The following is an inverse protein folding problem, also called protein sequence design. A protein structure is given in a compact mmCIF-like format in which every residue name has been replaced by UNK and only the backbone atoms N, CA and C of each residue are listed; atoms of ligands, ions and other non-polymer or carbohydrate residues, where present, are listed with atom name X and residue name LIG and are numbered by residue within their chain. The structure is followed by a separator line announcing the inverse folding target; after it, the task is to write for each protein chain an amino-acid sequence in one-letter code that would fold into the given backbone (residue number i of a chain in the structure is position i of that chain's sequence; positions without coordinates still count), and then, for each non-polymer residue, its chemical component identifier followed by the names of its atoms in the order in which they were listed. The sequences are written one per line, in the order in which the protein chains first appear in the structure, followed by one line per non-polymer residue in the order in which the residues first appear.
data_IF_692071119627
#
_entry.id   IF_692071119627
#
_cell.length_a   1.000
_cell.length_b   1.000
_cell.length_c   1.000
_cell.angle_alpha   90.00
_cell.angle_beta   90.00
_cell.angle_gamma   90.00
#
_symmetry.space_group_name_H-M   'P 1'
#
loop_
_entity.id
_entity.type
_entity.pdbx_description
1 polymer ?
#
# COMPACT_ATOMS: atom_id res chain seq x y z
N UNK A 1 -7.80 22.66 15.67
CA UNK A 1 -6.88 22.11 15.31
C UNK A 1 -7.03 22.49 13.92
N UNK A 2 -5.77 22.94 13.04
CA UNK A 2 -5.36 23.51 11.63
C UNK A 2 -5.56 22.39 11.11
N UNK A 3 -6.53 21.49 10.29
CA UNK A 3 -6.33 20.57 9.47
C UNK A 3 -5.24 21.53 7.87
N UNK A 4 -4.62 21.38 8.34
CA UNK A 4 -3.57 20.86 6.78
C UNK A 4 -4.30 20.67 5.41
N UNK A 5 -5.11 21.01 4.84
CA UNK A 5 -6.16 20.42 3.90
C UNK A 5 -5.61 19.70 2.72
N UNK A 6 -5.38 18.63 2.78
CA UNK A 6 -4.78 17.70 1.73
C UNK A 6 -6.10 18.04 0.52
N UNK A 7 -5.77 18.23 -1.22
CA UNK A 7 -6.08 18.56 -1.45
C UNK A 7 -6.85 17.04 -2.62
N UNK A 8 -7.50 16.84 -3.24
CA UNK A 8 -7.73 15.12 -4.11
C UNK A 8 -8.10 16.26 -5.08
N UNK A 9 -7.68 15.21 -6.39
CA UNK A 9 -8.19 15.37 -7.67
C UNK A 9 -7.85 13.27 -8.40
N UNK A 10 -9.10 13.38 -9.52
CA UNK A 10 -9.32 12.18 -9.80
C UNK A 10 -9.39 12.29 -11.46
N UNK A 11 -8.67 11.69 -11.22
CA UNK A 11 -8.01 11.56 -13.22
C UNK A 11 -8.03 10.04 -13.61
N UNK A 12 -8.67 10.28 -14.94
CA UNK A 12 -9.03 9.01 -15.43
C UNK A 12 -7.98 9.24 -16.82
N UNK A 13 -7.36 8.30 -17.20
CA UNK A 13 -6.05 7.79 -17.33
C UNK A 13 -6.98 6.95 -18.72
N UNK A 14 -6.76 7.64 -20.31
CA UNK A 14 -7.20 6.93 -21.68
C UNK A 14 -6.51 5.42 -21.61
N UNK A 15 -7.05 4.64 -22.05
CA UNK A 15 -6.67 3.06 -22.30
C UNK A 15 -7.67 1.93 -22.08
N UNK A 16 -7.75 1.16 -23.30
CA UNK A 16 -8.65 -0.33 -23.38
C UNK A 16 -8.23 -1.07 -22.06
N UNK A 17 -7.25 -1.17 -21.64
CA UNK A 17 -6.74 -2.10 -21.09
C UNK A 17 -6.11 -1.51 -19.46
N UNK A 18 -5.56 -2.26 -18.26
CA UNK A 18 -5.48 -1.52 -17.40
C UNK A 18 -3.62 -1.44 -17.50
N UNK A 19 -2.93 -2.14 -18.42
CA UNK A 19 -1.66 -1.97 -18.50
C UNK A 19 -1.81 -0.48 -19.39
N UNK A 20 -2.06 0.11 -20.47
CA UNK A 20 -2.17 0.84 -21.35
C UNK A 20 -2.69 2.23 -20.25
N UNK A 21 -3.46 2.13 -19.72
CA UNK A 21 -4.22 3.48 -18.49
C UNK A 21 -2.69 3.73 -17.42
N UNK A 22 -2.09 2.71 -17.14
CA UNK A 22 -1.40 2.04 -16.26
C UNK A 22 0.25 3.20 -16.77
N UNK A 23 0.57 2.54 -17.85
CA UNK A 23 1.79 3.28 -18.97
C UNK A 23 1.15 5.17 -19.01
N UNK A 24 -0.12 5.62 -19.43
CA UNK A 24 -0.40 7.11 -19.44
C UNK A 24 -0.12 7.53 -18.44
N UNK A 25 -0.97 7.05 -16.96
CA UNK A 25 -0.82 7.01 -15.47
C UNK A 25 0.78 7.70 -14.80
N UNK A 26 1.50 6.86 -15.17
CA UNK A 26 2.40 6.84 -14.75
C UNK A 26 3.86 7.91 -15.60
N UNK A 27 3.21 7.83 -16.92
CA UNK A 27 3.87 8.50 -17.63
C UNK A 27 3.84 10.16 -17.47
N UNK A 28 2.68 10.75 -17.04
CA UNK A 28 2.06 11.69 -16.88
C UNK A 28 2.66 12.26 -14.96
N UNK A 29 2.47 11.12 -14.11
CA UNK A 29 2.52 11.74 -12.86
C UNK A 29 4.22 11.60 -12.33
N UNK A 30 4.80 11.00 -13.03
CA UNK A 30 6.68 11.51 -12.82
C UNK A 30 7.39 12.60 -13.46
N UNK A 31 6.18 13.05 -14.54
CA UNK A 31 6.56 14.18 -14.47
C UNK A 31 6.07 15.59 -13.75
N UNK A 32 5.00 15.56 -13.65
CA UNK A 32 3.93 16.91 -13.13
C UNK A 32 4.21 16.48 -11.54
N UNK A 33 4.63 15.24 -10.42
CA UNK A 33 4.28 15.82 -8.97
C UNK A 33 5.80 16.00 -8.70
N UNK A 34 7.20 15.09 -9.35
CA UNK A 34 8.28 16.01 -9.05
C UNK A 34 8.43 17.58 -9.61
N UNK A 35 7.92 17.62 -10.64
CA UNK A 35 8.30 19.31 -11.12
C UNK A 35 7.19 20.06 -9.79
N UNK A 36 6.34 20.04 -9.36
CA UNK A 36 5.12 20.48 -8.77
C UNK A 36 6.12 20.63 -7.10
N UNK A 37 6.35 19.41 -6.29
CA UNK A 37 6.90 19.91 -5.17
C UNK A 37 8.48 20.63 -5.87
N UNK A 38 9.07 20.71 -6.57
CA UNK A 38 10.52 21.02 -7.00
C UNK A 38 10.20 22.34 -7.01
N UNK A 39 9.14 23.13 -7.20
CA UNK A 39 8.39 24.49 -7.48
C UNK A 39 8.35 24.96 -6.02
N UNK A 40 8.28 24.01 -5.22
CA UNK A 40 7.52 24.46 -4.42
C UNK A 40 5.87 24.84 -3.65
N UNK A 41 5.50 24.25 -4.62
CA UNK A 41 4.04 24.56 -5.05
C UNK A 41 3.57 23.29 -4.01
N UNK A 42 3.83 21.67 -3.80
CA UNK A 42 3.32 21.13 -2.90
C UNK A 42 4.59 20.86 -2.00
N UNK A 43 3.77 20.26 -0.73
CA UNK A 43 5.53 19.67 -0.26
C UNK A 43 5.05 17.97 0.42
N UNK A 44 4.02 17.48 0.04
CA UNK A 44 3.51 15.95 0.03
C UNK A 44 2.72 15.57 -1.07
N UNK A 45 2.82 14.57 -1.75
CA UNK A 45 1.35 13.68 -2.42
C UNK A 45 1.63 12.39 -2.32
N UNK A 46 0.58 11.95 -2.45
CA UNK A 46 0.62 10.80 -3.18
C UNK A 46 -0.60 10.21 -4.46
N UNK A 47 -0.71 8.75 -4.24
CA UNK A 47 -1.70 8.51 -5.17
C UNK A 47 -2.26 7.41 -5.03
N UNK A 48 -3.52 7.06 -5.13
CA UNK A 48 -4.45 5.58 -4.92
C UNK A 48 -5.23 5.48 -6.29
N UNK A 49 -5.27 3.89 -6.51
CA UNK A 49 -5.70 3.45 -7.90
C UNK A 49 -7.00 2.84 -7.54
N UNK A 50 -8.01 3.23 -7.69
CA UNK A 50 -9.50 2.79 -7.48
C UNK A 50 -10.07 3.54 -8.77
N UNK A 51 -10.82 2.66 -9.88
CA UNK A 51 -11.57 3.40 -11.15
C UNK A 51 -10.66 4.53 -11.86
N UNK A 52 -10.92 5.85 -11.45
CA UNK A 52 -9.86 6.97 -12.00
C UNK A 52 -8.64 6.86 -10.68
N UNK A 53 -7.82 7.50 -11.13
CA UNK A 53 -6.89 7.61 -9.99
C UNK A 53 -6.79 8.88 -9.22
N UNK A 54 -6.63 8.66 -7.71
CA UNK A 54 -6.93 9.70 -6.84
C UNK A 54 -5.58 10.30 -6.51
N UNK A 55 -5.57 11.51 -6.82
CA UNK A 55 -4.34 12.13 -6.54
C UNK A 55 -4.35 13.05 -5.35
N UNK A 56 -3.57 12.88 -3.93
CA UNK A 56 -3.98 13.89 -3.02
C UNK A 56 -2.47 13.92 -2.90
N UNK A 57 -2.41 15.70 -2.82
CA UNK A 57 -1.22 16.29 -2.26
C UNK A 57 -1.92 17.75 -1.41
N UNK A 58 -0.69 18.02 -0.63
CA UNK A 58 -0.57 19.09 0.37
C UNK A 58 -0.02 20.36 0.02
N UNK A 59 -0.51 21.38 -0.66
CA UNK A 59 0.08 22.69 -0.77
C UNK A 59 0.81 23.28 -0.06
N UNK A 60 1.98 23.96 -0.57
CA UNK A 60 3.12 24.30 0.70
C UNK A 60 2.47 25.19 1.02
N UNK A 61 1.86 26.43 1.26
CA UNK A 61 0.98 27.11 1.82
C UNK A 61 -0.17 28.05 1.94
N UNK A 62 0.33 28.78 0.70
CA UNK A 62 -1.02 29.27 -0.34
C UNK A 62 -2.60 28.85 -0.75
N UNK A 63 -3.43 29.46 -0.73
CA UNK A 63 -4.37 29.08 -1.63
C UNK A 63 -4.15 28.73 -2.86
N UNK A 64 -3.33 30.16 -3.57
CA UNK A 64 -2.97 29.95 -5.07
C UNK A 64 -1.78 29.45 -5.43
N UNK A 65 -0.96 28.36 -4.21
CA UNK A 65 -0.32 27.58 -4.59
C UNK A 65 -1.08 26.36 -4.91
N UNK A 66 -2.76 26.14 -3.99
CA UNK A 66 -3.66 25.40 -4.20
C UNK A 66 -4.02 25.29 -5.93
N UNK A 67 -4.32 26.24 -6.10
CA UNK A 67 -5.07 26.49 -7.56
C UNK A 67 -3.94 25.90 -8.68
N UNK A 68 -2.84 26.75 -8.58
CA UNK A 68 -1.68 26.16 -9.46
C UNK A 68 -1.04 24.78 -9.23
N UNK A 69 -0.72 24.07 -8.33
CA UNK A 69 -0.85 22.88 -8.05
C UNK A 69 -2.01 22.33 -9.12
N UNK A 70 -3.11 22.39 -8.74
CA UNK A 70 -4.23 21.89 -9.36
C UNK A 70 -3.77 21.91 -11.14
N UNK A 71 -3.78 23.02 -11.45
CA UNK A 71 -3.53 23.13 -12.93
C UNK A 71 -2.51 22.04 -13.43
N UNK A 72 -1.38 22.56 -13.02
CA UNK A 72 -0.23 21.56 -13.09
C UNK A 72 -0.21 19.95 -13.12
N UNK A 73 -0.83 19.10 -12.24
CA UNK A 73 -1.28 18.21 -12.02
C UNK A 73 -2.41 17.63 -12.86
N UNK A 74 -3.39 18.41 -13.73
CA UNK A 74 -4.12 18.45 -14.52
C UNK A 74 -4.22 18.50 -16.20
N UNK A 75 -3.50 18.99 -16.05
CA UNK A 75 -2.90 19.91 -17.30
C UNK A 75 -2.85 18.61 -18.67
N UNK A 76 -4.01 18.63 -19.63
CA UNK A 76 -3.92 17.60 -20.49
C UNK A 76 -4.42 15.96 -20.04
N UNK A 77 -4.90 16.29 -19.35
CA UNK A 77 -5.90 15.07 -18.86
C UNK A 77 -7.38 15.05 -18.15
N UNK A 78 -8.31 14.38 -18.45
CA UNK A 78 -9.71 13.89 -17.85
C UNK A 78 -9.48 14.04 -16.57
N UNK A 79 -10.43 14.75 -15.70
CA UNK A 79 -10.39 14.75 -14.21
C UNK A 79 -11.35 15.79 -13.79
N UNK A 80 -11.46 15.22 -12.17
CA UNK A 80 -12.59 15.49 -11.45
C UNK A 80 -12.02 16.11 -10.60
N UNK A 81 -12.43 17.22 -9.62
CA UNK A 81 -12.37 17.62 -8.16
C UNK A 81 -12.73 16.66 -7.15
N UNK A 82 -12.46 16.29 -5.89
CA UNK A 82 -13.34 15.61 -4.92
C UNK A 82 -13.08 16.04 -3.52
N UNK A 83 -13.07 16.16 -2.50
CA UNK A 83 -12.65 16.13 -1.29
C UNK A 83 -12.30 15.36 -0.57
N UNK A 84 -10.92 15.25 -0.26
CA UNK A 84 -10.19 13.95 0.57
C UNK A 84 -10.66 14.37 1.70
N UNK A 85 -11.39 13.15 2.41
CA UNK A 85 -11.56 12.26 3.64
C UNK A 85 -10.03 11.66 4.03
N UNK A 86 -9.28 11.59 5.05
CA UNK A 86 -8.51 10.66 5.37
C UNK A 86 -9.22 9.61 6.46
N UNK A 87 -8.63 8.73 6.18
CA UNK A 87 -9.28 7.32 7.10
C UNK A 87 -8.92 7.73 8.62
N UNK A 88 -8.99 8.55 8.79
CA UNK A 88 -7.94 8.81 10.20
C UNK A 88 -8.21 7.47 11.20
N UNK A 89 -9.79 7.50 11.42
CA UNK A 89 -9.95 6.24 12.27
C UNK A 89 -9.92 4.58 11.77
N UNK A 90 -9.44 4.52 10.97
CA UNK A 90 -9.23 3.03 10.03
C UNK A 90 -7.75 3.20 10.49
N UNK A 91 -7.17 3.75 10.00
CA UNK A 91 -5.38 3.81 10.24
C UNK A 91 -4.95 4.11 11.92
N UNK A 92 -5.64 3.99 12.77
CA UNK A 92 -5.42 4.32 13.93
C UNK A 92 -5.28 5.95 14.68
N UNK A 93 -5.68 6.89 14.28
CA UNK A 93 -5.78 8.38 14.70
C UNK A 93 -4.87 9.06 13.88
N UNK A 94 -4.81 10.30 14.54
CA UNK A 94 -4.28 11.43 13.85
C UNK A 94 -2.80 11.32 13.14
N UNK A 95 -2.05 10.73 14.48
CA UNK A 95 -0.28 10.85 14.30
C UNK A 95 -0.05 9.49 13.31
N UNK A 96 -0.82 8.74 13.36
CA UNK A 96 -1.06 6.93 12.81
C UNK A 96 -1.15 7.88 11.21
N UNK A 97 -2.32 8.84 11.27
CA UNK A 97 -2.56 8.63 9.52
C UNK A 97 -1.47 9.68 9.03
N UNK A 98 -1.05 10.49 10.08
CA UNK A 98 0.54 11.15 9.65
C UNK A 98 1.64 10.51 8.89
N UNK A 99 1.98 9.44 10.15
CA UNK A 99 2.84 8.30 9.76
C UNK A 99 2.62 7.58 8.18
N UNK A 100 1.09 6.91 8.00
CA UNK A 100 0.44 6.79 6.79
C UNK A 100 0.76 7.83 5.51
N UNK A 101 0.55 8.94 5.70
CA UNK A 101 0.57 9.97 5.11
C UNK A 101 2.21 10.16 4.33
N UNK A 102 3.18 10.16 5.61
CA UNK A 102 4.73 10.36 5.10
C UNK A 102 5.41 9.41 4.37
N UNK A 103 4.69 7.79 5.08
CA UNK A 103 4.65 6.60 3.82
C UNK A 103 4.27 6.86 2.76
N UNK A 104 3.25 6.88 2.58
CA UNK A 104 2.53 6.89 1.11
C UNK A 104 3.51 7.97 -0.13
N UNK A 105 3.73 8.74 0.83
CA UNK A 105 4.26 9.99 -0.01
C UNK A 105 5.76 9.00 -0.51
N UNK A 106 6.31 8.71 0.55
CA UNK A 106 8.12 8.13 -0.53
C UNK A 106 7.56 6.79 -0.73
N UNK A 107 6.34 6.02 -0.48
CA UNK A 107 6.31 4.71 -1.32
C UNK A 107 5.79 5.18 -2.69
N UNK A 108 5.11 6.29 -2.80
CA UNK A 108 4.48 6.83 -4.29
C UNK A 108 5.80 7.42 -5.25
N UNK A 109 6.48 7.97 -4.86
CA UNK A 109 7.73 8.54 -5.31
C UNK A 109 8.67 7.22 -5.64
N UNK A 110 9.24 5.81 -5.26
CA UNK A 110 9.54 5.02 -5.89
C UNK A 110 8.76 3.77 -6.46
N UNK A 111 7.59 4.29 -6.26
CA UNK A 111 6.64 3.35 -7.40
C UNK A 111 6.04 3.85 -8.49
N UNK A 112 6.42 5.70 -8.58
CA UNK A 112 6.51 5.55 -10.05
C UNK A 112 7.75 5.60 -10.87
N UNK A 113 8.95 5.63 -10.56
CA UNK A 113 10.15 5.06 -11.24
C UNK A 113 9.85 3.76 -11.27
N UNK A 114 9.93 2.85 -10.03
CA UNK A 114 9.26 1.19 -10.62
C UNK A 114 8.21 0.86 -11.28
N UNK A 115 7.28 1.53 -11.22
CA UNK A 115 6.24 1.24 -12.25
C UNK A 115 6.93 1.21 -13.86
N UNK A 116 7.67 2.27 -13.84
CA UNK A 116 7.98 3.05 -15.15
C UNK A 116 9.06 1.69 -16.02
N UNK A 117 9.69 0.90 -14.89
CA UNK A 117 10.66 0.08 -15.50
C UNK A 117 9.63 -1.10 -16.07
N UNK A 118 8.26 -1.32 -16.03
CA UNK A 118 7.55 -2.52 -16.28
C UNK A 118 7.87 -3.77 -15.59
N UNK A 119 7.63 -4.13 -14.01
CA UNK A 119 8.66 -4.95 -13.52
C UNK A 119 7.93 -6.17 -13.25
N UNK A 120 8.25 -7.25 -13.39
CA UNK A 120 7.98 -8.32 -12.56
C UNK A 120 7.71 -9.15 -11.88
N UNK A 121 8.50 -8.32 -11.07
CA UNK A 121 8.69 -8.73 -9.13
C UNK A 121 7.38 -7.70 -8.31
N UNK A 122 6.69 -7.15 -8.93
CA UNK A 122 5.64 -6.99 -8.17
C UNK A 122 5.48 -7.47 -6.73
N UNK A 123 5.12 -8.92 -6.64
CA UNK A 123 4.78 -9.64 -5.40
C UNK A 123 6.12 -9.48 -4.65
N UNK A 124 6.87 -10.52 -5.28
CA UNK A 124 7.90 -10.32 -4.53
C UNK A 124 8.37 -9.43 -3.54
N UNK A 125 8.85 -7.88 -4.19
CA UNK A 125 8.85 -6.65 -3.93
C UNK A 125 7.82 -6.67 -2.45
N UNK A 126 6.56 -6.33 -3.28
CA UNK A 126 5.91 -5.96 -1.72
C UNK A 126 5.55 -6.41 -0.62
N UNK A 127 5.97 -8.18 -0.85
CA UNK A 127 5.88 -8.75 0.75
C UNK A 127 7.20 -8.98 1.38
N UNK A 128 8.43 -8.13 0.40
CA UNK A 128 9.85 -7.47 1.38
C UNK A 128 9.52 -6.05 1.74
N UNK A 129 8.89 -5.62 1.31
CA UNK A 129 8.77 -4.04 2.43
C UNK A 129 7.79 -4.12 3.14
N UNK A 130 6.82 -4.97 3.32
CA UNK A 130 5.16 -5.41 3.98
C UNK A 130 6.02 -6.03 5.23
N UNK A 131 6.85 -6.74 4.81
CA UNK A 131 8.18 -7.67 6.08
C UNK A 131 8.50 -6.52 6.89
N UNK A 132 9.15 -5.68 6.30
CA UNK A 132 9.80 -4.54 6.98
C UNK A 132 9.25 -3.40 8.03
N UNK A 133 8.05 -3.39 7.01
CA UNK A 133 7.06 -2.42 8.12
C UNK A 133 7.05 -3.53 9.33
N UNK A 134 5.92 -4.56 9.01
CA UNK A 134 5.84 -5.41 10.58
C UNK A 134 7.27 -5.67 11.37
N UNK A 135 8.33 -5.75 10.97
CA UNK A 135 9.62 -6.00 11.77
C UNK A 135 9.59 -5.15 12.52
N UNK A 136 9.67 -3.97 11.73
CA UNK A 136 10.23 -2.83 12.58
C UNK A 136 9.02 -1.97 13.60
N UNK A 137 8.13 -2.48 13.49
CA UNK A 137 6.21 -2.40 14.22
C UNK A 137 6.49 -3.25 15.45
N UNK A 138 7.56 -3.74 15.48
CA UNK A 138 7.93 -4.46 16.64
C UNK A 138 6.97 -6.20 16.60
N UNK A 139 6.00 -6.55 15.50
CA UNK A 139 5.98 -8.00 15.36
C UNK A 139 6.52 -9.16 15.59
N UNK A 140 5.78 -9.43 16.41
CA UNK A 140 6.87 -11.45 16.70
C UNK A 140 5.53 -11.57 15.14
N UNK A 141 6.37 -13.08 15.23
CA UNK A 141 6.22 -13.90 13.63
C UNK A 141 4.45 -14.27 13.48
N UNK A 142 3.94 -14.63 15.08
CA UNK A 142 2.72 -14.87 15.12
C UNK A 142 1.64 -13.55 14.90
N UNK A 143 2.13 -12.22 14.86
CA UNK A 143 1.50 -11.28 14.90
C UNK A 143 1.97 -11.08 13.28
N UNK A 144 2.92 -11.18 12.65
CA UNK A 144 2.83 -10.78 11.47
C UNK A 144 2.00 -11.99 10.94
N UNK A 145 1.47 -13.15 10.97
CA UNK A 145 0.83 -13.87 10.78
C UNK A 145 -0.45 -13.47 10.84
N UNK A 146 -0.89 -12.67 11.79
CA UNK A 146 -2.42 -12.65 11.92
C UNK A 146 -2.69 -11.19 11.21
N UNK A 147 -1.76 -10.54 10.72
CA UNK A 147 -1.97 -8.93 9.93
C UNK A 147 -2.00 -9.73 8.67
N UNK A 148 -1.49 -11.10 7.95
CA UNK A 148 -1.78 -11.47 6.49
C UNK A 148 -3.49 -12.04 7.06
N UNK A 149 -3.64 -12.31 8.00
CA UNK A 149 -4.95 -13.04 8.01
C UNK A 149 -6.13 -11.69 8.41
N UNK A 150 -5.79 -11.03 8.72
CA UNK A 150 -6.63 -9.49 8.43
C UNK A 150 -7.02 -9.67 6.88
N UNK A 151 -5.93 -9.40 6.44
CA UNK A 151 -6.05 -8.96 4.63
C UNK A 151 -6.68 -9.80 3.71
N UNK A 152 -6.53 -11.39 4.55
CA UNK A 152 -7.31 -12.37 4.07
C UNK A 152 -8.65 -11.56 3.95
N UNK A 153 -9.56 -11.63 5.19
CA UNK A 153 -10.50 -11.31 6.03
C UNK A 153 -11.22 -9.82 4.76
N UNK A 154 -10.08 -8.87 4.98
CA UNK A 154 -10.07 -7.90 3.84
C UNK A 154 -10.99 -8.04 2.39
N UNK A 155 -10.08 -9.29 1.91
CA UNK A 155 -10.17 -9.66 0.64
C UNK A 155 -11.10 -11.19 0.50
N UNK A 156 -11.90 -11.61 1.61
CA UNK A 156 -12.79 -12.72 1.30
C UNK A 156 -13.36 -12.81 0.27
N UNK A 157 -14.07 -11.63 -0.01
CA UNK A 157 -15.02 -11.67 -1.17
C UNK A 157 -14.44 -11.71 -2.54
N UNK A 158 -12.92 -11.84 -2.79
CA UNK A 158 -12.21 -12.17 -4.07
C UNK A 158 -11.64 -13.33 -3.86
N UNK A 159 -11.49 -14.53 -2.84
CA UNK A 159 -10.80 -15.95 -2.65
C UNK A 159 -11.70 -16.42 -3.95
N UNK A 160 -11.74 -16.70 -4.56
CA UNK A 160 -11.98 -17.46 -5.67
C UNK A 160 -12.26 -19.27 -4.67
N UNK A 161 -13.88 -19.26 -4.63
CA UNK A 161 -14.36 -20.59 -3.91
C UNK A 161 -13.56 -22.18 -4.48
N UNK A 162 -12.87 -21.98 -5.46
CA UNK A 162 -11.99 -23.31 -5.86
C UNK A 162 -10.82 -23.00 -5.39
N UNK A 163 -10.76 -23.87 -4.15
CA UNK A 163 -9.28 -24.32 -3.65
C UNK A 163 -8.21 -24.66 -4.41
N UNK A 164 -7.07 -24.18 -4.40
CA UNK A 164 -5.92 -24.52 -5.26
C UNK A 164 -6.23 -25.72 -6.01
N UNK A 165 -6.48 -26.15 -6.95
CA UNK A 165 -6.42 -27.36 -7.56
C UNK A 165 -5.12 -28.81 -7.89
N UNK A 166 -4.22 -27.78 -7.26
CA UNK A 166 -2.96 -28.53 -7.46
C UNK A 166 -2.41 -28.07 -6.20
N UNK A 167 -2.12 -29.39 -4.79
CA UNK A 167 -1.85 -28.98 -3.85
C UNK A 167 0.10 -29.10 -3.79
N UNK A 168 0.45 -29.54 -4.25
CA UNK A 168 2.16 -29.56 -4.82
C UNK A 168 2.61 -28.28 -5.24
N UNK A 169 1.62 -27.55 -6.00
CA UNK A 169 1.58 -26.72 -6.79
C UNK A 169 2.08 -25.26 -5.87
N UNK A 170 0.75 -25.47 -4.95
CA UNK A 170 0.43 -24.54 -4.11
C UNK A 170 1.79 -24.72 -2.72
N UNK A 171 2.04 -26.12 -2.32
CA UNK A 171 3.23 -26.03 -1.42
C UNK A 171 4.38 -25.21 -1.73
N UNK A 172 4.53 -25.58 -2.87
CA UNK A 172 5.97 -24.56 -3.52
C UNK A 172 5.61 -23.33 -3.44
N UNK A 173 4.80 -22.73 -3.89
CA UNK A 173 4.23 -21.05 -3.76
C UNK A 173 4.56 -20.72 -2.61
N UNK A 174 3.85 -21.50 -1.73
CA UNK A 174 3.51 -20.73 -0.15
C UNK A 174 5.09 -20.91 0.48
N UNK A 175 6.11 -22.18 0.15
CA UNK A 175 7.31 -22.32 0.28
C UNK A 175 8.71 -21.13 -0.06
N UNK A 176 8.24 -20.66 -1.30
CA UNK A 176 8.59 -19.24 -1.77
C UNK A 176 8.05 -18.35 -1.45
N UNK A 177 6.96 -17.92 -0.77
CA UNK A 177 6.84 -16.67 0.12
C UNK A 177 7.05 -16.86 1.02
N UNK A 178 7.26 -18.29 2.07
CA UNK A 178 7.75 -18.33 3.37
C UNK A 178 9.26 -17.70 3.53
N UNK A 179 9.82 -17.97 2.22
CA UNK A 179 11.39 -17.77 2.21
C UNK A 179 11.34 -16.32 2.22
N UNK A 180 10.72 -15.33 1.31
CA UNK A 180 10.64 -14.27 1.07
C UNK A 180 10.26 -13.28 2.55
N UNK A 181 9.37 -13.64 3.73
CA UNK A 181 8.98 -13.42 4.55
C UNK A 181 9.44 -13.77 5.72
N UNK A 182 10.68 -14.66 5.92
CA UNK A 182 11.52 -14.80 6.84
C UNK A 182 12.92 -14.41 6.86
N UNK A 183 13.38 -14.61 4.94
CA UNK A 183 14.69 -13.99 4.66
C UNK A 183 14.78 -12.48 5.20
N UNK A 184 16.18 -12.05 4.86
CA UNK A 184 16.65 -10.88 4.70
C UNK A 184 16.72 -10.11 3.00
N UNK A 185 16.16 -9.05 3.28
CA UNK A 185 16.33 -8.40 1.63
C UNK A 185 18.07 -8.62 1.16
N UNK A 186 18.70 -8.55 -0.13
CA UNK A 186 19.81 -8.72 -0.60
C UNK A 186 20.65 -7.35 -0.46
N UNK A 187 19.79 -6.06 -0.54
CA UNK A 187 19.94 -4.75 -0.34
C UNK A 187 18.84 -4.26 0.43
N UNK A 188 19.22 -3.69 1.13
CA UNK A 188 17.84 -2.36 1.93
C UNK A 188 18.68 -0.93 0.98
N UNK A 189 17.50 -0.92 -0.05
CA UNK A 189 17.44 0.99 -0.03
C UNK A 189 16.40 1.49 0.56
N UNK A 190 16.54 3.07 -0.21
CA UNK A 190 15.37 4.12 0.35
C UNK A 190 13.85 3.45 0.71
N UNK A 191 13.43 2.66 -0.14
CA UNK A 191 12.20 2.21 0.16
C UNK A 191 11.73 1.60 0.83
N UNK A 192 12.84 0.17 0.82
CA UNK A 192 13.04 -0.68 2.07
C UNK A 192 12.99 0.15 3.67
N UNK A 193 13.89 1.52 3.80
CA UNK A 193 14.06 2.25 4.91
C UNK A 193 12.84 2.87 5.28
N UNK A 194 12.00 3.23 3.98
CA UNK A 194 10.48 3.92 4.40
C UNK A 194 9.46 3.70 4.91
N UNK A 195 9.52 1.93 4.67
CA UNK A 195 8.92 1.04 5.33
C UNK A 195 9.14 0.78 6.64
N UNK A 196 10.28 0.60 6.61
CA UNK A 196 11.05 0.23 7.99
C UNK A 196 10.67 2.06 9.03
N UNK A 197 10.99 2.56 8.48
CA UNK A 197 10.66 4.23 9.43
C UNK A 197 8.87 4.00 10.18
N UNK A 198 8.20 3.81 8.76
CA UNK A 198 6.44 3.63 9.06
C UNK A 198 6.37 2.98 10.42
N UNK A 199 7.21 1.92 10.67
CA UNK A 199 6.98 0.17 11.24
C UNK A 199 7.06 0.69 12.40
N UNK A 200 8.27 1.39 13.01
CA UNK A 200 9.38 1.85 14.09
C UNK A 200 8.25 3.32 14.76
N UNK A 201 7.86 4.21 13.63
CA UNK A 201 6.93 5.10 13.84
C UNK A 201 5.49 4.50 15.00
N UNK A 202 4.94 3.57 14.13
CA UNK A 202 4.26 2.91 14.52
C UNK A 202 4.17 2.12 15.64
N UNK A 203 5.09 1.87 16.03
CA UNK A 203 5.59 1.00 16.94
C UNK A 203 5.74 2.11 18.54
N UNK A 204 6.31 3.32 17.96
CA UNK A 204 6.36 4.31 19.42
C UNK A 204 5.18 4.73 19.69
N UNK A 205 4.01 4.74 18.30
CA UNK A 205 2.50 5.28 18.78
C UNK A 205 1.65 3.95 19.86
N UNK A 206 2.01 3.15 19.39
CA UNK A 206 1.87 2.08 20.19
C UNK A 206 1.92 1.87 21.71
N UNK A 207 3.37 2.01 21.90
CA UNK A 207 4.13 2.28 23.19
C UNK A 207 3.88 3.46 23.83
N UNK A 208 3.53 4.15 23.14
CA UNK A 208 2.87 6.10 24.18
C UNK A 208 1.30 5.77 24.20
N UNK A 209 0.68 4.76 23.73
CA UNK A 209 -0.86 4.42 23.52
C UNK A 209 -1.77 5.55 22.88
N UNK A 210 -1.14 5.48 22.38
CA UNK A 210 -1.72 6.90 20.73
C UNK A 210 -2.71 6.40 19.98
N UNK A 211 -2.53 5.59 19.55
CA UNK A 211 -3.67 4.51 18.60
C UNK A 211 -4.94 4.36 18.78
N UNK A 212 -5.69 4.63 18.23
CA UNK A 212 -7.02 4.43 18.78
C UNK A 212 -7.50 3.13 17.63
N UNK A 213 -6.61 2.63 17.42
CA UNK A 213 -7.09 0.90 16.61
C UNK A 213 -5.90 -0.06 17.13
N UNK A 214 -6.38 -1.48 16.90
CA UNK A 214 -5.22 -2.26 17.34
C UNK A 214 -4.29 -2.31 16.40
N UNK A 215 -2.45 -2.45 15.99
CA UNK A 215 -1.44 -2.18 15.31
C UNK A 215 -1.71 -2.59 14.20
N UNK A 216 -2.16 -4.58 14.59
CA UNK A 216 -1.82 -5.35 13.62
C UNK A 216 -3.61 -4.72 12.22
N UNK A 217 -4.50 -4.62 12.42
CA UNK A 217 -5.44 -4.03 11.90
C UNK A 217 -5.06 -2.58 11.10
N UNK A 218 -4.16 -1.83 11.61
CA UNK A 218 -3.67 -0.39 11.28
C UNK A 218 -2.87 -1.07 9.75
N UNK A 219 -1.70 -1.68 10.09
CA UNK A 219 -0.65 -2.34 9.51
C UNK A 219 -1.14 -3.20 8.55
N UNK A 220 -2.05 -4.18 8.38
CA UNK A 220 -3.02 -4.52 7.55
C UNK A 220 -4.01 -3.55 6.32
N UNK A 221 -3.85 -2.28 6.64
CA UNK A 221 -4.41 -1.66 6.03
C UNK A 221 -3.32 -0.94 4.93
N UNK A 222 -2.34 -0.35 5.58
CA UNK A 222 -1.13 0.20 5.25
C UNK A 222 -0.66 -0.93 3.97
N UNK A 223 -1.01 -2.51 3.98
CA UNK A 223 -0.57 -3.56 3.11
C UNK A 223 -1.44 -3.17 1.75
N UNK A 224 -2.76 -3.17 2.49
CA UNK A 224 -3.72 -2.79 1.31
C UNK A 224 -3.80 -1.45 0.53
N UNK A 225 -3.37 -0.88 0.94
CA UNK A 225 -3.18 0.54 0.38
C UNK A 225 -1.81 0.43 -0.53
N UNK A 226 -0.59 -0.17 -0.07
CA UNK A 226 0.25 -0.04 -1.08
C UNK A 226 0.18 -1.22 -1.88
N UNK A 227 -0.99 -2.28 -1.98
CA UNK A 227 -1.04 -3.32 -3.12
C UNK A 227 -1.98 -2.96 -3.82
N UNK A 228 -2.76 -1.42 -3.86
CA UNK A 228 -3.71 -0.89 -4.16
C UNK A 228 -2.87 -0.02 -5.18
N UNK A 229 -1.88 1.14 -4.63
CA UNK A 229 -1.05 1.51 -5.60
C UNK A 229 -0.35 0.92 -6.27
N UNK A 230 0.63 0.03 -5.96
CA UNK A 230 1.11 -0.85 -7.21
C UNK A 230 0.58 -1.68 -7.62
N UNK A 231 -0.80 -1.78 -7.72
CA UNK A 231 -1.52 -2.18 -8.52
C UNK A 231 -1.69 -3.68 -8.96
N UNK A 232 -1.69 -4.57 -7.79
CA UNK A 232 -2.09 -6.01 -7.74
C UNK A 232 -3.91 -6.51 -7.43
N UNK A 233 -4.14 -6.98 -8.28
CA UNK A 233 -5.47 -7.37 -8.76
C UNK A 233 -6.09 -7.95 -7.57
N UNK A 234 -7.20 -7.64 -7.06
CA UNK A 234 -7.85 -7.81 -5.99
C UNK A 234 -7.79 -9.22 -5.38
N UNK A 235 -8.10 -10.31 -6.27
CA UNK A 235 -7.62 -11.69 -6.45
C UNK A 235 -6.48 -12.40 -6.09
N UNK A 236 -5.25 -11.15 -6.60
CA UNK A 236 -3.75 -11.91 -6.35
C UNK A 236 -3.53 -11.22 -5.43
N UNK A 237 -4.33 -10.04 -4.45
CA UNK A 237 -3.79 -9.61 -2.87
C UNK A 237 -4.80 -10.91 -2.13
N UNK A 238 -6.13 -11.28 -2.02
CA UNK A 238 -6.67 -12.80 -1.81
C UNK A 238 -5.64 -14.03 -1.36
N UNK A 239 -5.20 -14.41 -2.89
CA UNK A 239 -4.26 -15.48 -3.06
C UNK A 239 -2.61 -15.50 -1.77
N UNK A 240 -2.12 -13.91 -2.53
CA UNK A 240 -1.15 -13.61 -1.96
C UNK A 240 -1.09 -13.45 -0.39
N UNK A 241 -1.75 -13.32 0.39
CA UNK A 241 -2.39 -12.73 1.74
C UNK A 241 -2.66 -14.45 2.50
N UNK A 242 -3.65 -15.18 1.45
CA UNK A 242 -3.71 -16.38 2.01
C UNK A 242 -2.05 -17.34 1.67
N UNK A 243 -1.30 -16.84 1.27
CA UNK A 243 0.11 -18.06 1.03
C UNK A 243 0.82 -17.38 2.41
N UNK A 244 0.28 -16.25 2.55
CA UNK A 244 1.55 -15.71 3.31
C UNK A 244 1.44 -15.41 5.09
N UNK A 245 -0.17 -16.06 5.21
CA UNK A 245 -0.54 -16.60 6.36
C UNK A 245 -0.41 -17.97 6.67
N UNK A 246 -0.74 -18.78 5.41
CA UNK A 246 -0.44 -20.24 5.71
C UNK A 246 1.10 -20.42 5.39
N UNK A 247 1.99 -19.41 4.71
CA UNK A 247 3.60 -19.46 5.27
C UNK A 247 3.88 -19.61 6.50
N UNK A 248 3.28 -18.63 7.28
CA UNK A 248 3.75 -18.92 8.69
C UNK A 248 3.15 -19.50 9.47
N UNK A 249 1.55 -19.80 9.75
CA UNK A 249 0.82 -20.48 10.86
C UNK A 249 0.93 -21.84 9.91
N UNK A 250 1.11 -22.73 8.49
CA UNK A 250 1.07 -23.67 8.32
C UNK A 250 -0.36 -24.08 7.34
N UNK A 251 -0.33 -25.21 6.82
CA UNK A 251 -1.52 -25.75 5.94
C UNK A 251 -2.43 -25.94 7.13
N UNK A 252 -3.87 -25.74 7.01
CA UNK A 252 -5.02 -25.98 8.02
C UNK A 252 -4.70 -27.52 7.58
N UNK A 253 -5.02 -28.73 9.05
CA UNK A 253 -4.84 -29.83 8.99
C UNK A 253 -5.99 -29.63 8.24
N UNK A 254 -5.93 -30.69 7.16
CA UNK A 254 -6.94 -31.64 6.37
C UNK A 254 -7.21 -33.05 7.01
N UNK A 255 -6.80 -33.04 8.20
CA UNK A 255 -7.03 -34.53 8.13
C UNK A 255 -7.78 -34.70 9.96
N UNK A 256 -8.14 -33.46 10.12
CA UNK A 256 -8.90 -33.30 11.59
C UNK A 256 -10.34 -33.43 10.89
N UNK A 257 -10.84 -34.97 11.64
CA UNK A 257 -12.30 -35.33 11.61
C UNK A 257 -13.06 -34.75 12.14
N UNK A 258 -14.07 -34.33 11.43
CA UNK A 258 -15.62 -33.05 12.67
C UNK A 258 -15.19 -33.80 14.10
N UNK A 259 -15.66 -32.66 14.86
CA UNK A 259 -15.93 -33.55 16.30
C UNK A 259 -17.54 -33.77 16.03
N UNK A 260 -18.16 -34.74 16.14
CA UNK A 260 -19.17 -35.46 15.29
C UNK A 260 -20.68 -34.95 16.93
#
# INVERSE_FOLDING_TARGET
MDHTPWYQVNISYPGQTAREREKQAVAHLSRVLPAAETAGLISSWWFIRKGAWRIRYLPAGSPESGGQSRRLLTEGVTWAGDIYEPETHAFGGHDAMTTAHTLFHHDSRHLLTYLHEHPTTRREHSLILCTALMREAGLDLNEQGDVWAQVVEHRAAHLNQARPTDAPRWERFTGDVRSLLLGAPRTSGDWHTAFAHAGAALHRQRERGTLTRGLRAVIALHVIFHWNRLGLPATTQATLARAAQEAIFGLPDTDLPDPG
#
